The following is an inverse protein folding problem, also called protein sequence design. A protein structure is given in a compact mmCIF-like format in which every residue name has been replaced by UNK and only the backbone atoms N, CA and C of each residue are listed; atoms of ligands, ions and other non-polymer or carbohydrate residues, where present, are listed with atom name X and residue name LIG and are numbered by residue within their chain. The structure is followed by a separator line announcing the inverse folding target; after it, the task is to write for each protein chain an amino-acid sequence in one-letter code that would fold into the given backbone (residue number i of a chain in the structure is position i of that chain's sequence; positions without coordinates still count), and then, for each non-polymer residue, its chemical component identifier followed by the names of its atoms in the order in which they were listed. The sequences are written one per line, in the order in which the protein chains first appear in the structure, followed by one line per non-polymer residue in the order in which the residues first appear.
data_IF_983669525274
#
_entry.id   IF_983669525274
#
_cell.length_a   1.000
_cell.length_b   1.000
_cell.length_c   1.000
_cell.angle_alpha   90.00
_cell.angle_beta   90.00
_cell.angle_gamma   90.00
#
_symmetry.space_group_name_H-M   'P 1'
#
loop_
_entity.id
_entity.type
_entity.pdbx_description
1 polymer ?
#
# COMPACT_ATOMS: atom_id res chain seq x y z
N UNK A 1 -14.71 -6.92 12.23
CA UNK A 1 -14.63 -7.58 10.40
C UNK A 1 -13.27 -7.22 10.88
N UNK A 2 -12.20 -8.61 11.11
CA UNK A 2 -11.11 -8.71 10.75
C UNK A 2 -9.94 -8.34 9.66
N UNK A 3 -9.20 -7.50 9.28
CA UNK A 3 -8.32 -7.35 7.88
C UNK A 3 -7.27 -6.53 8.25
N UNK A 4 -5.77 -7.13 7.34
CA UNK A 4 -4.54 -6.48 8.22
C UNK A 4 -4.20 -5.78 6.78
N UNK A 5 -3.46 -5.20 7.53
CA UNK A 5 -2.11 -4.33 6.22
C UNK A 5 -0.71 -4.26 6.92
N UNK A 6 0.21 -4.96 6.18
CA UNK A 6 1.76 -4.84 7.00
C UNK A 6 2.35 -4.77 5.53
N UNK A 7 3.38 -3.69 5.73
CA UNK A 7 4.41 -3.17 4.92
C UNK A 7 5.75 -4.38 5.51
N UNK A 8 6.51 -4.75 4.57
CA UNK A 8 7.31 -5.62 4.56
C UNK A 8 8.84 -5.77 3.31
N UNK A 9 9.86 -4.93 3.87
CA UNK A 9 10.57 -4.50 5.34
C UNK A 9 10.19 -2.84 5.21
N UNK A 10 9.97 -2.42 6.77
CA UNK A 10 9.92 -1.07 6.79
C UNK A 10 10.52 -1.05 8.13
N UNK A 11 11.60 0.30 8.11
CA UNK A 11 11.88 1.01 6.80
C UNK A 11 12.19 -0.01 5.75
N UNK A 12 12.37 0.65 4.07
CA UNK A 12 13.03 0.27 2.65
C UNK A 12 13.75 1.55 2.74
N UNK A 13 14.73 0.68 1.54
CA UNK A 13 15.29 1.85 1.37
C UNK A 13 16.44 1.77 -0.34
N UNK A 14 15.11 2.86 -1.11
CA UNK A 14 15.19 2.46 -2.67
C UNK A 14 16.76 3.31 -2.92
N UNK A 15 17.75 2.51 -3.11
CA UNK A 15 18.96 2.96 -3.63
C UNK A 15 19.59 2.85 -4.77
N UNK A 16 18.84 1.32 -5.11
CA UNK A 16 19.41 0.63 -6.51
C UNK A 16 20.35 -0.17 -6.46
N UNK A 17 20.60 -0.87 -4.71
CA UNK A 17 21.66 -1.54 -4.90
C UNK A 17 21.20 -2.91 -4.53
N UNK A 18 19.87 -3.19 -4.62
CA UNK A 18 19.00 -4.89 -4.97
C UNK A 18 19.06 -5.06 -3.51
N UNK A 19 18.86 -4.46 -2.21
CA UNK A 19 18.35 -4.47 -0.89
C UNK A 19 17.77 -3.94 -0.54
N UNK A 20 16.52 -4.33 -0.09
CA UNK A 20 15.40 -3.35 0.51
C UNK A 20 14.97 -2.14 -0.26
N UNK A 21 15.30 -2.38 -1.48
CA UNK A 21 14.67 -0.97 -2.53
C UNK A 21 13.72 -1.32 -2.91
N UNK A 22 12.79 -1.86 -1.71
CA UNK A 22 11.22 -1.99 -2.30
C UNK A 22 10.27 -2.48 -1.07
N UNK A 23 9.28 -2.03 -0.77
CA UNK A 23 8.27 -2.98 0.36
C UNK A 23 7.13 -3.31 -0.10
N UNK A 24 7.02 -4.75 0.42
CA UNK A 24 5.86 -5.65 -0.19
C UNK A 24 4.78 -5.65 0.86
N UNK A 25 3.48 -5.00 0.44
CA UNK A 25 2.35 -4.89 1.55
C UNK A 25 1.30 -5.75 1.14
N UNK A 26 1.46 -6.68 2.01
CA UNK A 26 0.63 -7.71 2.42
C UNK A 26 -0.70 -7.00 3.17
N UNK A 27 -1.84 -8.04 3.05
CA UNK A 27 -3.40 -7.71 3.01
C UNK A 27 -3.85 -8.80 3.11
N UNK A 28 -4.86 -8.75 4.03
CA UNK A 28 -6.14 -9.42 4.96
C UNK A 28 -7.17 -8.91 4.47
N UNK A 29 -8.67 -8.84 3.81
CA UNK A 29 -9.65 -8.80 3.81
C UNK A 29 -11.01 -9.48 4.33
N UNK A 30 -11.74 -9.19 5.25
CA UNK A 30 -13.10 -9.77 5.71
C UNK A 30 -13.97 -10.40 4.52
N UNK A 31 -13.56 -10.38 3.63
CA UNK A 31 -14.61 -10.43 1.95
C UNK A 31 -13.75 -11.48 1.23
N UNK A 32 -14.22 -12.82 0.58
CA UNK A 32 -13.86 -13.52 -0.44
C UNK A 32 -13.30 -12.67 -1.49
N UNK A 33 -14.21 -11.70 -2.02
CA UNK A 33 -13.92 -10.96 -3.24
C UNK A 33 -14.01 -9.69 -3.49
N UNK A 34 -13.32 -8.87 -3.43
CA UNK A 34 -13.69 -7.18 -3.34
C UNK A 34 -12.79 -6.57 -4.39
N UNK A 35 -13.01 -5.27 -4.93
CA UNK A 35 -12.60 -4.42 -5.17
C UNK A 35 -11.50 -3.88 -4.42
N UNK A 36 -10.31 -3.52 -4.73
CA UNK A 36 -9.51 -2.97 -3.94
C UNK A 36 -9.11 -1.64 -4.48
N UNK A 37 -8.67 -0.52 -3.63
CA UNK A 37 -7.83 0.42 -4.10
C UNK A 37 -7.06 0.37 -2.74
N UNK A 38 -5.77 0.86 -3.32
CA UNK A 38 -4.81 1.58 -2.45
C UNK A 38 -3.91 2.63 -2.64
N UNK A 39 -3.86 3.36 -1.86
CA UNK A 39 -3.03 4.74 -1.75
C UNK A 39 -2.14 4.77 -1.25
N UNK A 40 -1.10 5.18 -1.42
CA UNK A 40 0.25 6.04 -0.71
C UNK A 40 -0.07 7.38 -0.28
N UNK A 41 0.24 7.54 0.62
CA UNK A 41 0.14 9.58 1.42
C UNK A 41 1.39 10.10 1.77
N UNK A 42 1.69 10.88 1.57
CA UNK A 42 2.60 11.51 2.35
C UNK A 42 2.17 12.56 3.94
N UNK A 43 2.92 12.48 4.70
CA UNK A 43 2.66 13.27 6.05
C UNK A 43 1.55 14.35 5.89
N UNK A 44 1.65 15.19 5.22
CA UNK A 44 1.08 16.13 4.57
C UNK A 44 -0.60 15.58 3.96
N UNK A 45 -0.56 14.40 3.78
CA UNK A 45 -2.30 14.07 3.70
C UNK A 45 -2.07 13.61 1.81
N UNK A 46 -1.06 14.10 0.66
CA UNK A 46 -0.88 14.75 -0.74
C UNK A 46 -1.10 13.18 -0.69
N UNK A 47 -1.67 12.77 -2.61
CA UNK A 47 -1.69 10.96 -2.70
C UNK A 47 -0.22 12.04 -3.10
N UNK A 48 0.75 10.81 -3.29
CA UNK A 48 1.94 10.40 -3.54
C UNK A 48 2.04 9.32 -4.89
N UNK A 49 1.24 8.19 -4.66
CA UNK A 49 0.64 6.82 -5.65
C UNK A 49 -0.44 6.35 -5.17
N UNK A 50 -0.91 5.53 -6.19
CA UNK A 50 -1.87 4.94 -6.38
C UNK A 50 -1.41 3.24 -6.82
N UNK A 51 -1.51 2.29 -6.12
CA UNK A 51 -0.57 1.16 -6.33
C UNK A 51 -1.70 0.11 -7.05
N UNK A 52 -3.15 0.47 -6.69
CA UNK A 52 -4.76 -0.08 -6.86
C UNK A 52 -5.31 0.45 -7.12
N UNK A 53 -6.21 0.85 -8.13
CA UNK A 53 -7.05 1.31 -8.19
C UNK A 53 -8.50 0.18 -8.49
N UNK A 54 -9.66 -0.12 -7.82
CA UNK A 54 -10.65 -0.80 -8.10
C UNK A 54 -10.11 -2.44 -8.65
N UNK A 55 -9.01 -2.57 -8.05
CA UNK A 55 -8.58 -4.25 -8.32
C UNK A 55 -9.19 -4.99 -8.13
N UNK A 56 -9.51 -6.18 -8.64
CA UNK A 56 -10.41 -7.19 -8.64
C UNK A 56 -9.63 -7.87 -7.39
N UNK A 57 -9.33 -8.40 -6.14
CA UNK A 57 -8.87 -9.06 -5.46
C UNK A 57 -9.60 -10.10 -4.43
N UNK A 58 -8.81 -11.53 -4.15
CA UNK A 58 -9.66 -12.02 -3.28
C UNK A 58 -9.06 -11.28 -1.67
N UNK A 59 -9.60 -12.31 -0.92
CA UNK A 59 -9.42 -12.13 0.62
C UNK A 59 -8.27 -11.75 1.17
N UNK A 60 -6.78 -11.89 0.03
CA UNK A 60 -5.57 -11.82 0.90
C UNK A 60 -4.83 -11.89 -0.63
N UNK A 61 -4.12 -10.81 -0.30
CA UNK A 61 -3.06 -10.56 -1.51
C UNK A 61 -1.86 -9.51 -1.13
N UNK A 62 -1.05 -9.26 -2.13
CA UNK A 62 0.52 -7.86 -2.16
C UNK A 62 0.73 -7.52 -2.95
N UNK A 63 0.55 -6.08 -2.92
CA UNK A 63 1.01 -4.64 -3.75
C UNK A 63 2.52 -4.25 -3.20
N UNK A 64 3.47 -4.21 -4.27
CA UNK A 64 4.50 -3.60 -3.77
C UNK A 64 4.37 -2.13 -4.48
N UNK A 65 5.47 -0.89 -3.48
CA UNK A 65 5.80 -0.39 -3.37
C UNK A 65 7.56 0.35 -3.75
N UNK A 66 7.80 0.90 -4.82
CA UNK A 66 9.36 0.98 -4.75
C UNK A 66 9.99 2.68 -4.57
N UNK A 67 9.55 3.38 -3.42
CA UNK A 67 9.36 4.07 -2.99
C UNK A 67 9.38 5.38 -4.52
N UNK A 68 8.55 5.06 -5.69
CA UNK A 68 7.78 6.35 -6.60
C UNK A 68 6.48 6.77 -6.46
N UNK A 69 6.95 8.21 -7.47
CA UNK A 69 5.25 8.80 -7.44
C UNK A 69 4.74 8.36 -8.56
N UNK A 70 3.85 9.06 -8.90
CA UNK A 70 2.86 8.26 -10.34
C UNK A 70 4.02 9.10 -11.50
N UNK A 71 4.60 9.97 -10.88
CA UNK A 71 5.92 10.46 -12.27
C UNK A 71 6.96 9.31 -12.88
N UNK A 72 7.18 8.29 -11.50
CA UNK A 72 8.09 7.56 -11.83
C UNK A 72 9.04 7.88 -10.83
N UNK A 73 9.39 9.22 -10.33
CA UNK A 73 10.31 9.56 -9.58
C UNK A 73 10.30 9.26 -8.42
N UNK A 74 11.59 9.16 -7.37
CA UNK A 74 11.64 8.67 -6.56
C UNK A 74 11.34 9.87 -5.12
N UNK A 75 10.26 8.99 -3.91
CA UNK A 75 9.41 10.55 -3.47
C UNK A 75 10.83 10.74 -2.09
N UNK A 76 10.87 11.73 -1.68
CA UNK A 76 11.87 12.35 -0.37
C UNK A 76 11.45 11.18 0.78
N UNK A 77 12.87 11.36 1.69
CA UNK A 77 12.55 10.46 2.92
C UNK A 77 11.53 10.85 3.94
N UNK A 78 11.04 10.06 4.01
CA UNK A 78 10.00 9.90 5.32
C UNK A 78 9.02 8.86 5.64
N UNK A 79 8.05 9.21 6.76
CA UNK A 79 7.17 8.33 6.96
C UNK A 79 5.82 8.17 5.85
N UNK A 80 5.06 7.48 5.43
CA UNK A 80 4.30 7.05 4.07
C UNK A 80 2.90 6.67 4.84
N UNK A 81 1.95 6.53 4.55
CA UNK A 81 0.70 6.08 5.27
C UNK A 81 -0.13 5.76 3.77
N UNK A 82 -0.28 4.30 4.34
CA UNK A 82 -1.14 3.20 3.22
C UNK A 82 -2.60 3.24 3.97
N UNK A 83 -3.05 3.30 2.77
CA UNK A 83 -4.57 3.50 2.80
C UNK A 83 -5.10 3.00 2.06
N UNK A 84 -5.43 1.51 2.38
CA UNK A 84 -6.34 0.43 1.96
C UNK A 84 -7.92 0.24 2.26
N UNK A 85 -8.81 0.55 1.11
CA UNK A 85 -9.98 0.53 0.73
C UNK A 85 -10.80 -0.88 0.22
N UNK A 86 -11.51 -1.61 0.19
CA UNK A 86 -12.09 -2.66 -0.05
C UNK A 86 -13.58 -2.45 0.14
N UNK A 87 -14.50 -3.04 -1.36
CA UNK A 87 -15.42 -3.30 -1.54
C UNK A 87 -16.04 -4.45 -1.89
N UNK A 88 -16.93 -5.10 -0.97
CA UNK A 88 -17.34 -6.24 -1.16
C UNK A 88 -18.29 -6.47 -2.46
N UNK A 89 -17.99 -7.70 -3.45
CA UNK A 89 -19.15 -7.60 -4.60
C UNK A 89 -20.13 -8.62 -4.27
N UNK A 90 -20.66 -9.10 -3.06
CA UNK A 90 -21.39 -9.82 -3.15
C UNK A 90 -22.49 -8.96 -2.28
N UNK A 91 -21.95 -7.79 -0.85
CA UNK A 91 -22.94 -7.60 0.23
C UNK A 91 -23.38 -6.18 -0.01
N UNK A 92 -21.95 -5.49 -1.01
CA UNK A 92 -21.83 -3.85 -0.76
C UNK A 92 -20.69 -3.50 0.41
N UNK A 93 -20.77 -4.53 1.12
CA UNK A 93 -19.45 -4.00 2.15
C UNK A 93 -18.49 -3.54 1.94
N UNK A 94 -18.12 -2.60 3.11
CA UNK A 94 -17.46 -1.37 2.88
C UNK A 94 -15.88 -1.93 3.94
N UNK A 95 -14.85 -2.41 3.47
CA UNK A 95 -13.22 -2.66 4.32
C UNK A 95 -12.93 -1.39 4.54
N UNK A 96 -11.48 -0.73 5.40
CA UNK A 96 -10.69 0.28 5.04
C UNK A 96 -9.46 0.08 6.15
N UNK A 97 -8.70 0.24 5.66
CA UNK A 97 -7.20 -0.18 6.84
C UNK A 97 -6.27 1.03 6.32
N UNK A 98 -5.68 1.59 7.42
CA UNK A 98 -4.19 2.33 7.62
C UNK A 98 -3.33 1.57 8.03
N UNK A 99 -1.78 1.78 7.29
CA UNK A 99 -0.87 1.53 8.01
C UNK A 99 0.15 2.42 7.32
N UNK A 100 1.67 2.52 8.30
CA UNK A 100 2.63 3.37 7.83
C UNK A 100 3.86 2.80 7.69
N UNK A 101 4.48 3.05 6.54
CA UNK A 101 5.86 2.64 6.18
C UNK A 101 6.58 3.98 5.91
N UNK A 102 8.28 3.66 6.29
CA UNK A 102 9.26 4.48 6.15
C UNK A 102 9.81 4.15 5.44
N UNK A 103 10.56 4.93 4.98
CA UNK A 103 10.87 4.91 3.36
C UNK A 103 12.26 6.18 3.64
N UNK A 104 13.68 5.13 3.63
CA UNK A 104 14.58 5.59 4.13
C UNK A 104 15.69 6.25 2.86
N UNK A 105 16.98 6.63 2.56
CA UNK A 105 17.83 7.09 2.27
C UNK A 105 19.33 7.09 3.09
N UNK A 106 19.48 6.12 2.80
CA UNK A 106 21.28 5.96 3.48
C UNK A 106 22.46 6.79 2.68
#
# INVERSE_FOLDING_TARGET
MSGSLSPSPNPFFPNGDGIEDFTIISYSLPYALSKVKLTVYDIKGRQTRMLADGMLAASRGTLLWDGKDETGDLVPSGIYILYLEASDLETAGVFAKKSTVVLGRD
#
